data_IF_266835862436
#
_entry.id   IF_266835862436
#
_cell.length_a   1.000
_cell.length_b   1.000
_cell.length_c   1.000
_cell.angle_alpha   90.00
_cell.angle_beta   90.00
_cell.angle_gamma   90.00
#
_symmetry.space_group_name_H-M   'P 1'
#
loop_
_entity.id
_entity.type
_entity.pdbx_description
1 polymer ?
#
# COMPACT_ATOMS: atom_id res chain seq x y z
N UNK A 1 2.45 2.67 12.95
CA UNK A 1 1.56 1.55 13.60
C UNK A 1 -0.49 2.00 12.71
N UNK A 2 -0.89 1.09 12.25
CA UNK A 2 -2.15 0.99 11.81
C UNK A 2 -3.09 2.29 12.63
N UNK A 3 -3.67 2.67 11.57
CA UNK A 3 -4.42 3.80 12.56
C UNK A 3 -6.08 2.87 12.54
N UNK A 4 -6.52 2.65 14.02
CA UNK A 4 -7.69 2.29 14.12
C UNK A 4 -8.67 3.70 14.58
N UNK A 5 -9.71 3.71 14.02
CA UNK A 5 -11.06 5.04 13.84
C UNK A 5 -12.32 4.31 14.16
N UNK A 6 -12.24 3.12 14.41
CA UNK A 6 -13.66 2.24 14.69
C UNK A 6 -14.43 2.69 15.58
N UNK A 7 -14.13 2.66 16.49
CA UNK A 7 -14.76 2.95 17.64
C UNK A 7 -15.17 4.57 17.58
N UNK A 8 -14.71 5.51 17.03
CA UNK A 8 -14.99 6.89 17.02
C UNK A 8 -15.95 6.91 15.53
N UNK A 9 -16.54 6.10 14.79
CA UNK A 9 -17.32 6.11 14.00
C UNK A 9 -18.67 5.15 14.41
N UNK A 10 -18.53 4.13 15.36
CA UNK A 10 -19.20 3.37 15.66
C UNK A 10 -20.95 3.26 15.90
N UNK A 11 -20.93 4.69 16.20
CA UNK A 11 -22.31 5.51 16.01
C UNK A 11 -22.25 6.91 14.97
N UNK A 12 -23.52 6.88 14.29
CA UNK A 12 -23.91 7.43 12.88
C UNK A 12 -24.62 8.75 13.84
N UNK A 13 -23.62 9.51 14.26
CA UNK A 13 -23.75 10.70 14.73
C UNK A 13 -23.76 11.98 13.88
N UNK A 14 -24.68 13.18 13.90
CA UNK A 14 -24.02 14.65 13.38
C UNK A 14 -23.05 15.42 13.69
N UNK A 15 -22.08 14.93 12.33
CA UNK A 15 -20.51 15.41 12.10
C UNK A 15 -19.54 14.55 12.91
N UNK A 16 -20.16 12.83 13.09
CA UNK A 16 -18.98 12.17 13.41
C UNK A 16 -17.76 11.64 12.41
N UNK A 17 -18.21 11.91 10.66
CA UNK A 17 -17.11 12.20 9.80
C UNK A 17 -16.35 13.10 10.01
N UNK A 18 -17.25 14.60 9.51
CA UNK A 18 -16.32 15.79 10.21
C UNK A 18 -15.26 16.00 11.33
N UNK A 19 -15.59 15.00 12.28
CA UNK A 19 -14.58 14.85 12.98
C UNK A 19 -13.50 14.60 12.58
N UNK A 20 -13.57 14.05 11.88
CA UNK A 20 -12.03 12.79 11.25
C UNK A 20 -11.43 13.51 10.70
N UNK A 21 -11.91 14.66 9.59
CA UNK A 21 -11.20 16.21 8.84
C UNK A 21 -10.24 16.51 10.06
N UNK A 22 -10.25 16.64 10.90
CA UNK A 22 -9.65 17.19 11.96
C UNK A 22 -8.65 16.68 12.66
N UNK A 23 -8.03 15.28 12.37
CA UNK A 23 -7.55 14.42 12.44
C UNK A 23 -6.05 14.40 11.93
N UNK A 24 -4.76 14.70 11.93
CA UNK A 24 -3.00 15.04 12.13
C UNK A 24 -2.98 13.21 11.09
N UNK A 25 -2.48 12.26 12.19
CA UNK A 25 -1.93 11.08 11.81
C UNK A 25 -2.73 9.95 10.90
N UNK A 26 -2.06 10.02 10.38
CA UNK A 26 -2.35 9.32 9.01
C UNK A 26 -3.37 9.93 8.21
N UNK A 27 -3.21 11.14 8.36
CA UNK A 27 -4.83 12.16 7.43
C UNK A 27 -4.05 12.29 5.69
N UNK A 28 -4.71 12.77 5.02
CA UNK A 28 -4.77 13.46 3.73
C UNK A 28 -4.31 14.43 3.93
N UNK A 29 -3.53 15.04 4.78
CA UNK A 29 -2.82 16.60 4.98
C UNK A 29 -1.74 15.90 5.39
N UNK A 30 -1.28 15.08 6.18
CA UNK A 30 -0.02 14.66 6.48
C UNK A 30 0.50 14.26 4.87
N UNK A 31 0.32 13.56 4.43
CA UNK A 31 0.25 13.19 2.82
C UNK A 31 0.80 13.66 1.55
N UNK A 32 0.11 15.19 1.53
CA UNK A 32 -0.27 15.63 0.70
C UNK A 32 0.41 17.30 0.48
N UNK A 33 0.90 17.16 1.84
CA UNK A 33 1.18 19.12 1.90
C UNK A 33 2.40 19.40 1.75
N UNK A 34 3.52 18.22 1.16
CA UNK A 34 4.78 18.82 0.18
C UNK A 34 4.35 18.86 -1.29
N UNK A 35 3.45 18.07 -1.72
CA UNK A 35 2.91 18.28 -3.23
C UNK A 35 1.94 19.70 -3.46
N UNK A 36 0.91 20.07 -2.33
CA UNK A 36 0.44 20.99 -2.18
C UNK A 36 0.56 22.17 -2.11
N UNK A 37 2.09 22.17 -0.86
CA UNK A 37 2.79 23.63 -1.08
C UNK A 37 3.73 23.78 -2.46
N UNK A 38 4.24 22.62 -3.14
CA UNK A 38 4.62 23.02 -4.28
C UNK A 38 3.76 23.45 -5.27
N UNK A 39 2.37 22.85 -5.13
CA UNK A 39 1.30 23.43 -6.28
C UNK A 39 1.00 24.69 -6.31
N UNK A 40 0.69 24.90 -4.74
CA UNK A 40 0.79 26.41 -4.51
C UNK A 40 2.08 27.43 -4.56
N UNK A 41 2.91 26.96 -4.81
CA UNK A 41 3.83 27.88 -5.06
C UNK A 41 4.28 28.15 -6.16
N UNK A 42 4.05 26.94 -7.64
CA UNK A 42 4.03 27.22 -8.63
C UNK A 42 2.83 28.17 -8.98
N UNK A 43 1.49 27.82 -8.76
CA UNK A 43 0.51 28.36 -9.05
C UNK A 43 0.44 30.15 -9.14
N UNK A 44 1.15 30.20 -8.11
CA UNK A 44 1.20 31.47 -7.27
C UNK A 44 2.55 32.13 -7.93
N UNK A 45 3.46 31.25 -8.62
CA UNK A 45 5.11 32.20 -9.48
C UNK A 45 4.32 32.52 -10.58
N UNK A 46 3.31 31.96 -11.47
CA UNK A 46 2.47 31.76 -12.33
C UNK A 46 1.77 33.50 -12.33
N UNK A 47 1.00 33.15 -11.43
CA UNK A 47 0.03 34.02 -11.32
C UNK A 47 0.60 35.81 -11.15
N UNK A 48 1.55 36.02 -10.59
CA UNK A 48 2.38 36.72 -9.94
C UNK A 48 3.29 37.29 -11.35
N UNK A 49 3.52 36.40 -12.26
CA UNK A 49 4.09 36.54 -13.43
C UNK A 49 3.12 36.84 -14.51
N UNK A 50 1.64 36.46 -14.62
CA UNK A 50 0.97 37.03 -15.56
C UNK A 50 1.02 38.88 -14.76
N UNK A 51 0.70 38.87 -13.57
CA UNK A 51 0.08 39.81 -13.15
C UNK A 51 1.07 41.05 -13.42
N UNK A 52 2.61 40.69 -12.97
CA UNK A 52 3.39 41.94 -12.86
C UNK A 52 4.40 41.95 -14.04
N UNK A 53 4.83 41.02 -14.56
CA UNK A 53 6.53 40.60 -15.54
C UNK A 53 5.37 40.62 -16.77
N UNK A 54 4.42 40.23 -17.52
CA UNK A 54 4.08 40.21 -18.66
C UNK A 54 3.68 41.83 -19.31
N UNK A 55 4.00 41.86 -20.50
CA UNK A 55 3.22 42.69 -20.90
C UNK A 55 1.82 42.39 -21.32
N UNK A 56 1.12 43.77 -22.05
CA UNK A 56 -0.20 44.02 -23.16
C UNK A 56 -0.45 42.24 -23.89
N UNK A 57 0.42 42.81 -24.78
CA UNK A 57 0.26 41.79 -25.77
C UNK A 57 0.30 39.75 -25.43
N UNK A 58 1.32 39.74 -24.17
CA UNK A 58 1.83 38.39 -23.90
C UNK A 58 0.53 38.06 -22.89
N UNK A 59 -0.29 38.91 -21.92
CA UNK A 59 -1.09 38.33 -21.49
C UNK A 59 -2.25 38.11 -22.15
N UNK A 60 -2.26 38.53 -23.50
CA UNK A 60 -3.67 38.01 -24.50
C UNK A 60 -3.37 36.90 -24.77
N UNK A 61 -2.00 36.17 -25.03
CA UNK A 61 -1.84 35.39 -25.78
C UNK A 61 -1.89 33.79 -24.32
N UNK A 62 -1.34 34.36 -23.32
CA UNK A 62 -1.61 34.00 -21.78
C UNK A 62 -2.78 33.51 -21.44
N UNK A 63 -3.74 34.18 -22.05
CA UNK A 63 -5.18 34.16 -21.69
C UNK A 63 -5.33 32.68 -22.49
N UNK A 64 -5.23 33.02 -24.04
CA UNK A 64 -5.65 31.85 -24.89
C UNK A 64 -5.20 30.29 -24.45
N UNK A 65 -3.75 30.64 -23.54
CA UNK A 65 -3.64 29.27 -23.58
C UNK A 65 -3.63 29.10 -22.13
N UNK A 66 -4.21 29.52 -21.29
CA UNK A 66 -5.13 29.13 -20.94
C UNK A 66 -6.12 28.90 -20.77
N UNK A 67 -7.27 28.75 -21.30
CA UNK A 67 -8.30 28.55 -22.08
C UNK A 67 -8.19 26.93 -22.74
N UNK A 68 -7.11 27.15 -23.51
CA UNK A 68 -6.84 26.00 -24.01
C UNK A 68 -6.80 24.74 -23.01
N UNK A 69 -5.33 24.91 -22.34
CA UNK A 69 -5.22 23.82 -20.96
C UNK A 69 -6.38 23.80 -20.29
N UNK A 70 -7.18 24.67 -19.64
CA UNK A 70 -8.47 24.55 -19.13
C UNK A 70 -9.31 23.50 -19.96
N UNK A 71 -9.66 24.06 -21.55
CA UNK A 71 -10.32 22.76 -22.12
C UNK A 71 -9.73 21.08 -22.45
N UNK A 72 -8.64 21.29 -21.95
CA UNK A 72 -7.91 19.76 -22.48
C UNK A 72 -7.96 19.09 -21.11
N UNK A 73 -7.61 20.32 -19.70
CA UNK A 73 -8.03 19.61 -18.81
C UNK A 73 -9.43 18.75 -18.70
N UNK A 74 -9.86 19.47 -18.83
CA UNK A 74 -11.66 18.92 -18.48
C UNK A 74 -11.71 17.02 -19.28
N UNK A 75 -10.66 17.48 -20.34
CA UNK A 75 -10.78 15.87 -21.33
C UNK A 75 -10.57 14.67 -20.57
N UNK A 76 -10.07 15.22 -19.92
CA UNK A 76 -9.22 13.81 -18.91
C UNK A 76 -10.09 13.24 -17.36
N UNK A 77 -10.62 11.95 -18.01
CA UNK A 77 -11.59 11.22 -17.20
C UNK A 77 -10.72 10.81 -15.49
N UNK A 78 -10.47 11.68 -14.78
CA UNK A 78 -9.48 11.38 -14.11
C UNK A 78 -10.27 10.37 -12.59
N UNK A 79 -11.57 10.50 -12.75
CA UNK A 79 -12.80 9.96 -11.46
C UNK A 79 -12.68 8.08 -12.09
N UNK A 80 -12.49 7.57 -13.48
CA UNK A 80 -12.49 6.63 -13.62
C UNK A 80 -11.54 5.71 -13.58
N UNK A 81 -10.06 6.62 -13.85
CA UNK A 81 -9.26 5.97 -14.16
C UNK A 81 -8.70 5.75 -12.72
N UNK A 82 -8.88 7.20 -11.95
CA UNK A 82 -8.52 6.44 -10.20
C UNK A 82 -9.14 5.78 -9.80
N UNK A 83 -10.61 5.21 -9.77
CA UNK A 83 -11.91 4.32 -9.45
C UNK A 83 -10.77 3.13 -9.87
N UNK A 84 -11.15 2.55 -10.85
CA UNK A 84 -10.61 1.27 -11.07
C UNK A 84 -8.98 1.04 -10.76
N UNK A 85 -8.31 2.15 -10.39
CA UNK A 85 -7.10 2.00 -9.80
C UNK A 85 -6.96 1.45 -8.51
N UNK A 86 -7.79 2.43 -7.66
CA UNK A 86 -7.43 2.35 -5.77
C UNK A 86 -8.51 1.29 -5.62
N UNK A 87 -9.83 0.81 -6.32
CA UNK A 87 -10.61 -0.33 -6.30
C UNK A 87 -9.52 -1.44 -6.37
N UNK A 88 -8.67 -2.07 -7.42
CA UNK A 88 -7.76 -2.61 -7.64
C UNK A 88 -6.50 -2.80 -6.15
N UNK A 89 -5.97 -1.83 -5.95
CA UNK A 89 -5.14 -1.12 -4.68
C UNK A 89 -5.95 -1.38 -3.40
N UNK A 90 -6.92 -1.39 -3.04
CA UNK A 90 -7.65 -1.86 -1.76
C UNK A 90 -7.99 -3.20 -1.69
N UNK A 91 -8.50 -3.69 -2.66
CA UNK A 91 -9.24 -5.27 -3.47
C UNK A 91 -7.51 -6.37 -2.78
N UNK A 92 -6.60 -6.23 -2.97
CA UNK A 92 -5.25 -6.82 -3.17
C UNK A 92 -4.52 -6.34 -1.56
N UNK A 93 -4.54 -5.25 -1.07
CA UNK A 93 -4.29 -4.51 0.31
C UNK A 93 -5.05 -5.58 0.99
N UNK A 94 -6.27 -5.50 0.96
CA UNK A 94 -7.37 -6.32 1.65
C UNK A 94 -6.67 -8.18 2.04
N UNK A 95 -6.52 -8.38 0.71
CA UNK A 95 -5.99 -9.69 0.36
C UNK A 95 -4.77 -10.50 1.34
N UNK A 96 -3.48 -9.02 1.11
CA UNK A 96 -2.68 -9.29 1.80
C UNK A 96 -3.16 -9.33 3.33
N UNK A 97 -4.19 -8.35 3.85
CA UNK A 97 -3.79 -8.77 5.24
C UNK A 97 -5.21 -9.73 5.55
N UNK A 98 -5.51 -10.60 5.08
CA UNK A 98 -5.89 -11.99 5.25
C UNK A 98 -5.23 -12.81 4.94
N UNK A 99 -4.07 -12.67 4.42
CA UNK A 99 -2.72 -13.49 3.95
C UNK A 99 -1.98 -13.99 5.58
N UNK A 100 -2.05 -13.31 6.13
CA UNK A 100 -1.38 -12.96 7.23
C UNK A 100 -1.30 -14.18 7.65
N UNK A 101 -0.48 -15.46 8.20
CA UNK A 101 -0.78 -16.77 8.38
C UNK A 101 -0.68 -16.56 10.37
N UNK A 102 -1.56 -16.57 10.91
CA UNK A 102 -1.94 -16.36 11.51
C UNK A 102 -2.23 -18.07 12.54
N UNK A 103 -1.43 -18.75 13.59
CA UNK A 103 -1.17 -19.53 13.93
C UNK A 103 -2.20 -20.33 14.60
N UNK A 104 -3.60 -19.46 15.15
CA UNK A 104 -4.79 -20.31 16.24
C UNK A 104 -5.17 -21.52 15.92
N UNK A 105 -5.54 -21.53 14.60
CA UNK A 105 -6.35 -22.61 14.13
C UNK A 105 -5.01 -24.18 14.19
N UNK A 106 -3.69 -23.99 13.76
CA UNK A 106 -3.02 -25.10 14.15
C UNK A 106 -2.84 -24.99 15.63
N UNK A 107 -2.70 -24.22 16.47
CA UNK A 107 -2.15 -24.64 17.55
C UNK A 107 -3.44 -25.31 18.47
N UNK A 108 -4.70 -24.75 17.70
CA UNK A 108 -6.24 -25.48 18.71
C UNK A 108 -5.65 -27.23 18.49
N UNK A 109 -5.66 -27.55 16.55
CA UNK A 109 -5.16 -29.22 16.28
C UNK A 109 -4.25 -29.39 16.94
N UNK A 110 -2.93 -28.79 17.12
CA UNK A 110 -1.31 -29.59 18.22
C UNK A 110 -1.93 -29.91 19.29
N UNK A 111 -2.96 -28.79 20.02
CA UNK A 111 -3.70 -28.82 21.31
C UNK A 111 -3.99 -30.19 21.64
N UNK A 112 -5.06 -30.50 21.01
CA UNK A 112 -5.80 -31.39 21.00
C UNK A 112 -5.70 -32.61 20.33
N UNK A 113 -4.81 -32.87 19.01
CA UNK A 113 -4.21 -34.41 18.81
C UNK A 113 -2.62 -34.52 19.00
N UNK A 114 -1.67 -33.68 20.00
CA UNK A 114 -0.44 -34.17 20.23
C UNK A 114 -0.54 -34.61 22.16
N UNK A 115 -0.75 -35.79 22.01
CA UNK A 115 -0.97 -36.13 23.59
C UNK A 115 0.24 -36.07 24.62
N UNK A 116 0.24 -36.47 26.00
CA UNK A 116 1.88 -36.41 26.41
C UNK A 116 1.88 -35.35 27.63
N UNK A 117 1.55 -35.67 28.65
CA UNK A 117 1.66 -34.58 29.87
C UNK A 117 3.50 -34.47 30.49
N UNK A 118 3.84 -35.47 30.15
CA UNK A 118 5.84 -35.54 30.26
C UNK A 118 6.30 -34.57 29.43
N UNK A 119 7.51 -34.41 29.72
CA UNK A 119 8.26 -33.10 29.16
C UNK A 119 8.35 -33.41 27.60
N UNK A 120 8.02 -34.43 26.98
CA UNK A 120 8.67 -35.16 26.08
C UNK A 120 7.43 -34.92 24.90
N UNK A 121 6.31 -34.71 25.72
CA UNK A 121 5.24 -34.14 25.03
C UNK A 121 5.14 -32.61 24.96
N UNK A 122 5.20 -32.13 25.59
CA UNK A 122 5.21 -30.83 25.90
C UNK A 122 6.13 -30.47 25.02
N UNK A 123 7.44 -30.41 24.71
CA UNK A 123 8.71 -30.06 24.04
C UNK A 123 8.19 -30.46 22.33
N UNK A 124 7.61 -31.23 22.25
CA UNK A 124 6.74 -31.96 20.77
C UNK A 124 5.65 -31.13 20.55
N UNK A 125 4.78 -30.36 21.03
CA UNK A 125 3.96 -29.38 20.80
C UNK A 125 4.62 -27.67 20.58
N UNK A 126 5.32 -27.44 21.41
CA UNK A 126 6.23 -26.80 21.59
C UNK A 126 7.22 -26.22 19.97
N UNK A 127 7.78 -27.19 19.69
CA UNK A 127 7.99 -27.51 18.79
C UNK A 127 7.62 -26.96 17.30
N UNK A 128 6.74 -27.74 17.35
CA UNK A 128 5.55 -28.13 16.33
C UNK A 128 4.73 -26.50 16.12
N UNK A 129 4.88 -26.00 16.80
CA UNK A 129 4.41 -24.44 17.35
C UNK A 129 4.97 -23.60 16.75
N UNK A 130 6.46 -23.60 16.72
CA UNK A 130 7.62 -22.99 16.51
C UNK A 130 8.21 -22.90 15.28
N UNK A 131 7.68 -24.26 14.74
CA UNK A 131 8.33 -24.18 13.21
C UNK A 131 7.17 -23.50 12.78
N UNK A 132 6.27 -23.27 12.41
CA UNK A 132 4.98 -22.54 11.90
C UNK A 132 5.82 -20.73 12.36
N UNK A 133 5.87 -21.10 13.17
CA UNK A 133 6.31 -19.07 13.79
C UNK A 133 7.21 -19.24 13.16
N UNK A 134 8.24 -19.66 12.95
CA UNK A 134 9.75 -19.60 12.37
C UNK A 134 9.49 -19.47 10.52
N UNK A 135 8.85 -20.18 10.00
CA UNK A 135 7.96 -20.04 8.84
C UNK A 135 7.46 -18.75 8.58
N UNK A 136 6.37 -17.91 9.47
CA UNK A 136 6.03 -16.96 9.60
C UNK A 136 6.89 -15.83 9.60
N UNK A 137 7.91 -15.87 10.33
CA UNK A 137 8.98 -14.91 10.75
C UNK A 137 10.05 -14.84 9.11
N UNK A 138 10.79 -15.86 8.90
CA UNK A 138 10.98 -16.03 7.61
C UNK A 138 10.37 -14.85 6.42
N UNK A 139 8.77 -15.47 6.02
CA UNK A 139 7.97 -15.06 4.90
C UNK A 139 8.02 -13.60 5.61
N UNK A 140 7.60 -13.32 6.60
CA UNK A 140 7.39 -11.65 7.33
C UNK A 140 8.34 -10.94 7.17
N UNK A 141 10.11 -10.97 7.69
CA UNK A 141 10.80 -10.88 6.94
C UNK A 141 11.59 -10.59 5.76
N UNK A 142 10.75 -11.00 4.72
CA UNK A 142 11.39 -11.01 3.47
C UNK A 142 10.31 -10.00 2.59
N UNK A 143 8.56 -9.91 2.87
CA UNK A 143 8.10 -9.33 2.70
C UNK A 143 8.18 -8.04 3.44
N UNK A 144 8.27 -7.79 4.66
CA UNK A 144 8.55 -6.21 5.28
C UNK A 144 9.36 -6.01 6.30
N UNK A 145 9.61 -5.00 5.28
CA UNK A 145 11.01 -4.11 5.76
C UNK A 145 10.67 -3.50 7.30
N UNK A 146 10.07 -3.64 7.68
CA UNK A 146 9.68 -3.33 9.33
C UNK A 146 10.46 -4.84 9.92
N UNK A 147 9.97 -5.54 9.95
CA UNK A 147 10.30 -6.80 10.48
C UNK A 147 11.55 -7.53 9.69
N UNK A 148 12.07 -7.45 8.68
CA UNK A 148 13.37 -7.28 8.85
C UNK A 148 14.97 -6.21 9.18
N UNK A 149 14.26 -4.97 9.81
CA UNK A 149 14.91 -4.10 10.28
C UNK A 149 14.87 -5.22 11.93
N UNK A 150 13.78 -5.53 12.21
CA UNK A 150 14.10 -6.32 13.94
C UNK A 150 14.77 -7.34 13.63
N UNK A 151 14.77 -7.80 12.78
CA UNK A 151 15.59 -9.24 11.96
C UNK A 151 16.35 -9.32 10.83
N UNK A 152 17.54 -8.26 10.72
CA UNK A 152 18.36 -8.13 9.73
C UNK A 152 19.25 -9.48 9.45
N UNK A 153 20.12 -10.14 10.15
CA UNK A 153 20.30 -11.23 10.21
C UNK A 153 19.40 -12.94 10.32
N UNK A 154 19.89 -14.20 10.29
CA UNK A 154 19.27 -15.27 10.27
C UNK A 154 19.90 -15.42 12.29
N UNK A 155 20.34 -14.79 12.75
CA UNK A 155 21.56 -14.75 14.13
C UNK A 155 20.20 -13.85 15.00
N UNK A 156 19.56 -12.96 14.79
CA UNK A 156 18.69 -12.39 15.12
C UNK A 156 17.46 -13.12 15.02
N UNK A 157 17.03 -13.84 14.23
CA UNK A 157 16.14 -15.51 14.71
C UNK A 157 16.39 -15.97 15.51
N UNK A 158 17.47 -16.59 15.70
CA UNK A 158 18.07 -17.17 16.23
C UNK A 158 17.99 -16.25 18.31
N UNK A 159 18.70 -15.53 18.47
CA UNK A 159 18.78 -14.59 19.55
C UNK A 159 17.04 -14.59 20.44
N UNK A 160 16.43 -14.46 19.14
CA UNK A 160 14.75 -13.92 19.60
C UNK A 160 14.32 -15.53 19.93
N UNK A 161 14.42 -16.48 19.65
CA UNK A 161 14.16 -18.08 19.98
C UNK A 161 13.29 -18.70 19.07
N UNK A 162 13.09 -18.03 17.80
CA UNK A 162 12.31 -18.52 17.12
C UNK A 162 13.29 -19.70 16.38
N UNK A 163 14.42 -19.85 16.16
CA UNK A 163 15.24 -21.01 15.94
C UNK A 163 16.35 -21.34 17.04
N UNK A 164 16.60 -22.90 16.73
CA UNK A 164 17.85 -22.74 17.60
C UNK A 164 18.73 -22.90 16.92
N UNK A 165 20.37 -23.12 17.75
CA UNK A 165 21.55 -22.94 17.14
C UNK A 165 22.13 -24.17 16.37
N UNK A 166 21.32 -25.54 16.33
CA UNK A 166 21.64 -26.84 15.34
C UNK A 166 20.75 -26.22 14.45
N UNK A 167 19.18 -26.00 14.65
CA UNK A 167 18.36 -25.67 13.46
C UNK A 167 18.79 -25.03 12.28
N UNK A 168 19.73 -23.38 12.91
CA UNK A 168 20.34 -22.99 11.81
C UNK A 168 21.79 -23.46 10.75
N UNK A 169 22.49 -24.61 11.68
CA UNK A 169 23.28 -25.59 11.14
C UNK A 169 22.40 -25.71 9.78
N UNK A 170 21.79 -26.71 10.13
CA UNK A 170 20.43 -27.46 9.44
C UNK A 170 19.93 -26.71 8.35
N UNK A 171 19.66 -25.84 8.84
CA UNK A 171 18.78 -24.66 7.56
C UNK A 171 19.85 -24.24 6.40
N UNK A 172 21.27 -23.50 6.49
CA UNK A 172 22.65 -23.01 6.38
C UNK A 172 23.11 -24.28 5.21
N UNK A 173 23.33 -25.45 6.06
CA UNK A 173 23.27 -26.58 5.36
C UNK A 173 22.58 -26.89 3.96
N UNK A 174 21.11 -26.57 4.00
CA UNK A 174 20.57 -26.81 2.77
C UNK A 174 21.02 -26.05 1.85
N UNK A 175 21.16 -26.17 0.69
CA UNK A 175 21.78 -25.36 -0.58
C UNK A 175 20.50 -25.29 -1.66
N UNK A 176 20.02 -23.85 -1.42
CA UNK A 176 19.02 -23.56 -2.46
C UNK A 176 19.04 -22.24 -2.95
N UNK A 177 18.86 -21.84 -3.83
CA UNK A 177 19.11 -20.57 -4.15
C UNK A 177 18.13 -19.41 -3.81
N UNK A 178 16.36 -20.16 -3.38
CA UNK A 178 15.33 -19.67 -3.60
C UNK A 178 15.27 -19.22 -1.60
N UNK A 179 14.22 -18.56 -1.60
CA UNK A 179 13.89 -18.15 -0.41
C UNK A 179 13.46 -19.90 0.78
N UNK A 180 14.18 -19.50 1.57
CA UNK A 180 14.07 -20.94 2.47
C UNK A 180 12.53 -21.09 3.24
N UNK A 181 12.32 -19.77 3.15
CA UNK A 181 11.06 -19.65 4.21
C UNK A 181 9.70 -20.99 4.37
N UNK A 182 9.64 -22.23 3.37
CA UNK A 182 9.18 -23.07 3.86
C UNK A 182 9.71 -24.38 4.00
N UNK A 183 11.25 -24.30 4.64
CA UNK A 183 11.93 -25.45 5.57
C UNK A 183 11.41 -25.69 7.00
N UNK A 184 10.93 -24.68 7.22
CA UNK A 184 10.13 -25.14 8.75
C UNK A 184 9.12 -25.94 8.93
N UNK A 185 8.22 -25.59 7.35
CA UNK A 185 6.76 -26.19 7.47
C UNK A 185 7.39 -27.70 7.02
N UNK A 186 8.20 -27.93 6.71
CA UNK A 186 8.72 -29.39 5.86
C UNK A 186 9.08 -30.30 7.32
N UNK A 187 10.01 -29.62 8.68
CA UNK A 187 10.33 -29.88 9.78
C UNK A 187 9.31 -30.18 10.21
N UNK A 188 7.89 -29.33 10.28
CA UNK A 188 7.08 -29.81 10.96
C UNK A 188 6.33 -31.25 10.51
N UNK A 189 6.08 -31.01 9.51
CA UNK A 189 5.51 -32.70 8.80
C UNK A 189 6.31 -33.53 9.21
N UNK A 190 7.36 -33.71 9.01
CA UNK A 190 8.82 -34.97 9.26
C UNK A 190 8.28 -35.28 11.01
N UNK A 191 8.24 -34.04 11.68
CA UNK A 191 8.37 -33.99 13.34
C UNK A 191 6.29 -34.73 12.98
N UNK A 192 5.29 -34.61 12.87
CA UNK A 192 4.29 -34.71 12.75
C UNK A 192 4.40 -36.42 12.66
N UNK A 193 4.88 -36.66 11.71
CA UNK A 193 5.22 -37.71 11.37
C UNK A 193 5.93 -38.75 12.43
N UNK A 194 6.85 -38.56 12.52
CA UNK A 194 7.94 -38.74 13.92
C UNK A 194 6.65 -39.11 15.03
N UNK A 195 5.84 -37.64 15.62
CA UNK A 195 5.08 -37.98 16.63
C UNK A 195 4.04 -39.10 16.36
N UNK A 196 3.41 -38.93 15.58
CA UNK A 196 2.35 -40.42 14.67
C UNK A 196 2.86 -42.02 15.49
N UNK A 197 4.51 -41.53 14.69
CA UNK A 197 5.03 -43.46 14.93
C UNK A 197 5.60 -43.39 16.41
N UNK A 198 5.69 -42.48 16.95
CA UNK A 198 6.22 -42.19 18.52
C UNK A 198 4.54 -42.36 19.07
N UNK A 199 3.23 -42.77 18.77
CA UNK A 199 2.05 -43.15 19.32
C UNK A 199 1.69 -41.83 20.33
N UNK A 200 2.41 -40.56 19.78
CA UNK A 200 1.94 -39.36 20.30
C UNK A 200 0.80 -38.93 19.56
N UNK A 201 0.29 -39.09 18.13
CA UNK A 201 -0.40 -38.69 17.99
C UNK A 201 -1.46 -40.21 17.83
N UNK A 202 -2.65 -40.62 18.15
CA UNK A 202 -2.95 -41.66 18.18
C UNK A 202 -3.60 -42.52 16.83
N UNK A 203 -4.33 -41.28 15.88
CA UNK A 203 -4.75 -41.64 15.41
C UNK A 203 -4.34 -41.13 13.86
N UNK A 204 -4.90 -41.66 12.20
CA UNK A 204 -4.12 -41.03 11.23
C UNK A 204 -5.00 -40.10 10.51
N UNK A 205 -6.72 -39.55 11.32
CA UNK A 205 -7.05 -38.56 11.10
C UNK A 205 -6.65 -37.35 11.69
N UNK A 206 -6.23 -37.73 13.19
CA UNK A 206 -5.69 -36.74 13.90
C UNK A 206 -4.52 -36.21 13.21
N UNK A 207 -3.28 -36.77 12.48
CA UNK A 207 -2.76 -36.46 11.34
C UNK A 207 -2.65 -35.92 10.18
N UNK A 208 -4.20 -36.25 9.28
CA UNK A 208 -4.25 -35.68 8.63
C UNK A 208 -4.50 -34.11 8.71
N UNK A 209 -5.95 -33.98 9.47
CA UNK A 209 -6.12 -32.57 9.88
C UNK A 209 -4.86 -31.90 10.41
N UNK A 210 -4.19 -31.84 11.41
CA UNK A 210 -2.42 -31.51 11.43
C UNK A 210 -1.75 -31.05 10.22
N UNK A 211 -1.98 -31.62 9.12
CA UNK A 211 -1.29 -31.43 7.62
C UNK A 211 -2.02 -30.20 6.53
N UNK A 212 -3.64 -30.96 7.11
CA UNK A 212 -4.09 -29.94 6.34
C UNK A 212 -4.03 -28.71 6.80
N UNK A 213 -4.38 -28.64 8.15
CA UNK A 213 -4.20 -26.74 8.83
C UNK A 213 -2.94 -26.29 8.71
N UNK A 214 -1.62 -26.88 8.82
CA UNK A 214 -0.56 -26.55 8.08
C UNK A 214 -0.54 -26.51 6.60
N UNK A 215 -0.82 -27.28 5.97
CA UNK A 215 -1.00 -26.29 4.66
C UNK A 215 -1.74 -25.27 3.97
N UNK A 216 -2.77 -25.44 4.74
CA UNK A 216 -3.83 -23.90 4.71
C UNK A 216 -2.78 -22.62 5.37
N UNK A 217 -2.08 -22.59 6.57
CA UNK A 217 -1.18 -21.65 6.82
C UNK A 217 0.13 -21.81 6.22
N UNK A 218 0.74 -22.76 5.31
CA UNK A 218 1.47 -22.49 4.64
C UNK A 218 1.57 -21.81 3.36
N UNK A 219 0.06 -22.05 3.09
CA UNK A 219 -0.82 -21.32 1.67
C UNK A 219 -0.83 -19.81 1.69
N UNK A 220 -1.27 -19.63 2.86
CA UNK A 220 -1.31 -18.15 3.75
C UNK A 220 0.61 -17.56 3.41
N UNK A 221 1.41 -18.17 3.74
CA UNK A 221 2.84 -17.72 3.75
C UNK A 221 3.21 -17.59 2.08
N UNK A 222 2.62 -18.50 1.25
CA UNK A 222 2.90 -18.57 0.01
C UNK A 222 2.51 -17.30 -0.75
N UNK A 223 1.02 -16.62 -0.40
CA UNK A 223 0.09 -16.12 -1.09
C UNK A 223 0.88 -14.24 -0.69
N UNK A 224 1.87 -14.39 0.77
CA UNK A 224 2.14 -13.06 0.77
C UNK A 224 3.47 -13.03 0.58
N UNK A 225 4.35 -14.33 -0.39
CA UNK A 225 5.56 -13.90 -0.84
C UNK A 225 5.18 -13.46 -2.64
N UNK A 226 3.85 -14.80 -3.37
CA UNK A 226 3.45 -13.93 -4.37
C UNK A 226 2.99 -12.69 -4.16
N UNK A 227 2.33 -12.10 -3.45
CA UNK A 227 1.70 -10.46 -3.35
C UNK A 227 3.51 -9.75 -3.05
N UNK A 228 4.51 -9.92 -3.01
CA UNK A 228 5.26 -9.19 -2.56
C UNK A 228 6.05 -9.44 -3.85
N UNK A 229 6.11 -10.53 -4.52
CA UNK A 229 6.61 -10.72 -5.50
C UNK A 229 6.40 -10.13 -7.26
N UNK A 230 4.71 -10.44 -7.46
CA UNK A 230 4.41 -9.90 -8.24
C UNK A 230 3.52 -8.63 -7.72
N UNK A 231 4.01 -7.50 -8.16
CA UNK A 231 3.45 -6.20 -7.91
C UNK A 231 2.11 -5.89 -8.99
N UNK A 232 1.68 -4.99 -8.63
CA UNK A 232 0.63 -3.83 -9.89
C UNK A 232 1.54 -3.64 -11.31
N UNK A 233 0.92 -4.04 -12.10
CA UNK A 233 2.05 -4.17 -13.53
C UNK A 233 2.42 -2.09 -13.64
N UNK A 234 3.60 -2.01 -14.03
CA UNK A 234 3.95 -1.07 -13.98
C UNK A 234 3.32 0.60 -14.69
N UNK A 235 3.17 -0.19 -16.22
CA UNK A 235 2.41 0.73 -16.82
C UNK A 235 0.82 1.33 -16.29
N UNK A 236 0.26 0.50 -15.49
CA UNK A 236 -0.95 0.89 -14.62
C UNK A 236 -0.44 1.91 -14.06
N UNK A 237 0.36 2.15 -13.25
CA UNK A 237 0.72 2.90 -11.79
C UNK A 237 1.16 4.34 -12.86
N UNK A 238 1.98 3.96 -13.91
CA UNK A 238 2.32 4.99 -14.58
C UNK A 238 1.14 5.76 -15.48
N UNK A 239 0.14 4.88 -15.79
CA UNK A 239 -1.34 5.75 -16.84
C UNK A 239 -1.60 6.43 -15.90
N UNK A 240 -2.27 5.80 -14.58
CA UNK A 240 -3.02 6.51 -13.74
C UNK A 240 -1.77 8.00 -13.25
N UNK A 241 -1.25 7.73 -12.97
CA UNK A 241 0.26 8.71 -12.31
C UNK A 241 0.31 10.38 -13.33
N UNK A 242 0.17 9.67 -14.71
CA UNK A 242 0.71 10.10 -16.14
C UNK A 242 -0.74 11.18 -16.10
N UNK A 243 -2.21 10.96 -16.01
CA UNK A 243 -3.35 11.01 -15.96
C UNK A 243 -3.41 12.71 -14.95
N UNK A 244 -3.19 11.77 -13.68
CA UNK A 244 -3.23 12.79 -12.26
C UNK A 244 -2.30 14.16 -12.62
N UNK A 245 -1.13 13.89 -13.72
CA UNK A 245 0.18 14.80 -13.42
C UNK A 245 -0.15 15.72 -14.20
N UNK A 246 -0.54 15.11 -15.61
CA UNK A 246 -1.27 16.07 -16.70
C UNK A 246 -2.39 17.00 -16.51
N UNK A 247 -3.82 16.31 -15.55
CA UNK A 247 -4.42 16.95 -15.31
C UNK A 247 -4.06 18.70 -14.48
N UNK A 248 -3.35 17.84 -13.21
CA UNK A 248 -2.76 19.20 -12.45
C UNK A 248 -1.69 20.33 -13.43
N UNK A 249 -0.87 19.71 -14.10
CA UNK A 249 -0.17 20.52 -15.08
C UNK A 249 -0.87 21.48 -15.72
N UNK A 250 -2.06 20.64 -16.67
CA UNK A 250 -2.90 21.62 -17.24
C UNK A 250 -3.52 22.77 -16.38
N UNK A 251 -4.31 22.22 -15.11
CA UNK A 251 -4.83 23.32 -14.66
C UNK A 251 -3.78 24.72 -14.06
N UNK A 252 -2.40 24.18 -13.73
CA UNK A 252 -2.24 25.02 -13.12
C UNK A 252 -1.89 25.91 -13.73
N UNK A 253 -1.73 26.32 -15.26
CA UNK A 253 -1.85 27.33 -16.29
C UNK A 253 -2.94 27.29 -16.35
N UNK A 254 -4.38 26.57 -17.10
CA UNK A 254 -5.63 27.06 -17.16
C UNK A 254 -7.34 27.46 -16.04
N UNK A 255 -6.25 27.09 -14.73
CA UNK A 255 -7.43 27.62 -13.91
C UNK A 255 -6.80 28.81 -13.23
N UNK A 256 -5.97 30.09 -14.27
CA UNK A 256 -5.27 30.76 -13.12
C UNK A 256 -6.65 31.98 -13.96
N UNK A 257 -6.65 33.31 -13.03
CA UNK A 257 -7.45 34.35 -12.63
C UNK A 257 -6.96 35.21 -14.12
N UNK A 258 -7.54 34.73 -15.42
CA UNK A 258 -7.14 35.72 -16.74
C UNK A 258 -8.23 36.74 -17.11
N UNK A 259 -8.17 37.64 -17.63
CA UNK A 259 -8.65 38.52 -18.62
C UNK A 259 -9.67 37.95 -19.55
N UNK A 260 -11.24 38.56 -19.25
CA UNK A 260 -12.18 37.93 -20.26
C UNK A 260 -12.00 38.40 -21.38
N UNK A 261 -12.51 37.21 -22.29
CA UNK A 261 -12.32 37.46 -23.68
C UNK A 261 -13.30 38.90 -24.30
N UNK A 262 -12.14 39.52 -24.69
CA UNK A 262 -12.17 40.73 -25.89
C UNK A 262 -13.49 40.68 -26.72
N UNK A 263 -14.67 40.88 -25.94
CA UNK A 263 -15.67 40.49 -26.83
C UNK A 263 -17.01 39.94 -26.12
N UNK A 264 -16.98 38.82 -24.67
CA UNK A 264 -17.68 38.48 -24.20
C UNK A 264 -18.56 39.33 -23.21
N UNK A 265 -17.36 40.43 -23.37
CA UNK A 265 -18.47 41.93 -22.25
C UNK A 265 -19.40 42.62 -23.03
N UNK A 266 -19.51 42.22 -24.22
CA UNK A 266 -20.39 42.84 -25.44
C UNK A 266 -21.59 42.06 -26.16
N UNK A 267 -21.82 41.29 -25.46
CA UNK A 267 -22.53 39.93 -26.35
C UNK A 267 -23.96 39.71 -25.36
N UNK A 268 -23.71 39.77 -23.76
CA UNK A 268 -24.59 39.29 -23.02
C UNK A 268 -24.80 40.44 -22.44
N UNK A 269 -25.98 40.84 -22.54
CA UNK A 269 -26.95 41.89 -21.82
C UNK A 269 -27.59 41.24 -20.62
N UNK A 270 -27.60 41.78 -19.52
CA UNK A 270 -27.49 41.07 -17.94
C UNK A 270 -28.73 40.72 -17.80
N UNK A 271 -29.07 39.45 -17.69
CA UNK A 271 -30.47 38.91 -17.29
C UNK A 271 -30.55 38.85 -16.19
N UNK A 272 -29.14 38.82 -15.28
CA UNK A 272 -29.61 39.09 -14.07
C UNK A 272 -28.31 39.25 -12.94
N UNK A 273 -28.50 40.33 -11.75
CA UNK A 273 -27.85 41.22 -11.32
C UNK A 273 -26.69 40.75 -10.21
N UNK A 274 -25.82 40.14 -11.27
CA UNK A 274 -24.60 39.53 -10.43
C UNK A 274 -23.23 39.30 -11.39
N UNK A 275 -22.13 39.23 -10.82
CA UNK A 275 -21.25 38.98 -12.03
C UNK A 275 -21.26 37.46 -12.06
N UNK A 276 -21.28 36.84 -13.19
CA UNK A 276 -20.79 35.89 -13.76
C UNK A 276 -19.98 34.61 -12.82
N UNK A 277 -20.25 33.80 -11.64
CA UNK A 277 -18.91 33.26 -11.13
C UNK A 277 -17.91 32.94 -11.85
N UNK A 278 -17.67 33.31 -12.84
CA UNK A 278 -16.47 32.95 -14.03
C UNK A 278 -15.56 34.39 -14.32
N UNK A 279 -15.91 35.72 -13.96
CA UNK A 279 -15.37 36.81 -13.71
C UNK A 279 -14.89 37.64 -12.18
N UNK A 280 -15.17 36.73 -11.30
CA UNK A 280 -14.46 36.76 -10.13
C UNK A 280 -12.82 36.49 -9.59
N UNK A 281 -12.05 37.41 -9.82
CA UNK A 281 -10.77 37.02 -9.37
C UNK A 281 -10.61 37.33 -7.76
N UNK A 282 -10.65 36.04 -7.67
CA UNK A 282 -10.49 35.67 -6.42
C UNK A 282 -8.94 35.17 -5.40
N UNK A 283 -8.14 35.75 -6.63
CA UNK A 283 -6.76 35.49 -6.46
C UNK A 283 -6.47 34.02 -5.83
N UNK A 284 -6.93 33.26 -5.29
CA UNK A 284 -6.90 31.94 -4.71
C UNK A 284 -8.06 30.82 -5.49
N UNK A 285 -7.20 29.92 -6.13
CA UNK A 285 -8.13 29.00 -6.71
C UNK A 285 -9.14 27.58 -6.20
N UNK A 286 -9.49 28.41 -4.98
CA UNK A 286 -10.47 27.69 -4.50
C UNK A 286 -10.95 26.11 -4.26
N UNK A 287 -11.20 26.46 -5.54
CA UNK A 287 -12.04 25.22 -6.20
C UNK A 287 -10.99 24.09 -6.85
N UNK A 288 -9.78 24.81 -7.41
CA UNK A 288 -8.99 24.02 -8.11
C UNK A 288 -7.73 23.39 -6.93
N UNK A 289 -7.87 23.73 -5.63
CA UNK A 289 -7.01 23.76 -4.28
C UNK A 289 -7.58 22.19 -4.03
N UNK A 290 -9.36 22.27 -3.84
CA UNK A 290 -10.39 21.70 -3.39
C UNK A 290 -10.14 20.38 -4.43
N UNK A 291 -10.44 20.50 -5.34
CA UNK A 291 -9.81 19.98 -6.77
C UNK A 291 -8.60 18.56 -6.25
N UNK A 292 -7.87 19.48 -6.06
CA UNK A 292 -6.41 18.66 -5.72
C UNK A 292 -6.06 17.83 -4.47
N UNK A 293 -7.03 18.46 -3.36
CA UNK A 293 -7.08 17.42 -2.07
C UNK A 293 -7.81 16.39 -2.61
N UNK A 294 -9.21 16.46 -3.65
CA UNK A 294 -9.78 15.36 -3.94
C UNK A 294 -9.01 14.33 -4.80
N UNK A 295 -8.47 14.30 -5.98
CA UNK A 295 -7.68 13.21 -6.73
C UNK A 295 -6.53 13.32 -6.45
N UNK A 296 -5.37 14.14 -5.79
CA UNK A 296 -3.92 13.89 -5.55
C UNK A 296 -4.13 13.04 -4.44
N UNK A 297 -5.40 13.36 -3.45
CA UNK A 297 -5.35 12.23 -2.23
C UNK A 297 -6.19 10.93 -2.75
N UNK A 298 -6.68 10.86 -3.39
CA UNK A 298 -7.07 9.61 -4.05
C UNK A 298 -6.22 8.96 -4.67
N UNK A 299 -4.93 9.51 -5.53
CA UNK A 299 -4.18 9.39 -5.86
C UNK A 299 -3.17 8.38 -4.96
N UNK A 300 -3.30 9.39 -3.65
CA UNK A 300 -2.20 8.96 -2.48
C UNK A 300 -3.04 7.80 -1.87
N UNK A 301 -4.09 7.16 -2.14
CA UNK A 301 -5.28 6.12 -1.14
C UNK A 301 -4.36 4.37 -1.99
N UNK A 302 -4.63 4.93 -3.64
CA UNK A 302 -3.88 4.18 -4.68
C UNK A 302 -2.25 3.68 -4.29
N UNK A 303 -1.39 4.37 -3.88
CA UNK A 303 -0.19 4.69 -3.42
C UNK A 303 -0.04 4.19 -2.02
N UNK A 304 -0.47 4.41 -1.01
CA UNK A 304 -0.58 3.72 -0.31
C UNK A 304 -0.78 2.43 0.43
N UNK A 305 -1.41 1.77 -0.85
CA UNK A 305 -1.34 0.27 -1.15
C UNK A 305 -0.22 -0.15 -2.11
N UNK A 306 0.40 0.27 -2.47
CA UNK A 306 1.41 0.04 -3.50
C UNK A 306 3.23 -0.04 -2.32
N UNK A 307 3.97 -0.79 -3.05
CA UNK A 307 4.98 -1.64 -2.52
C UNK A 307 5.89 -0.31 -2.04
N UNK A 308 6.18 0.57 -2.16
CA UNK A 308 6.37 1.98 -2.26
C UNK A 308 6.25 3.03 -0.56
N UNK A 309 6.39 2.60 0.29
CA UNK A 309 7.46 4.00 1.68
C UNK A 309 7.28 2.85 2.67
N UNK A 310 8.02 2.28 2.87
CA UNK A 310 8.63 1.85 4.51
C UNK A 310 8.93 2.87 5.56
N UNK A 311 8.37 3.77 5.11
CA UNK A 311 8.10 4.71 6.62
C UNK A 311 6.85 5.77 7.12
N UNK A 312 6.03 5.54 6.18
CA UNK A 312 4.62 6.60 6.97
C UNK A 312 4.54 5.81 8.01
N UNK A 313 3.60 6.72 8.84
CA UNK A 313 3.06 6.58 9.94
C UNK A 313 2.07 5.44 10.03
N UNK A 314 1.70 4.79 9.14
CA UNK A 314 0.70 3.30 9.39
C UNK A 314 0.93 2.62 8.51
N UNK A 315 1.36 1.18 8.54
CA UNK A 315 1.97 0.35 7.70
C UNK A 315 0.72 -0.36 6.87
N UNK A 316 0.96 -0.43 5.41
CA UNK A 316 0.28 -1.39 4.90
C UNK A 316 2.05 -2.18 5.10
N UNK A 317 2.14 -3.67 5.06
CA UNK A 317 3.80 -4.13 4.76
C UNK A 317 4.50 -3.69 4.03
N UNK A 318 5.51 -2.73 4.55
CA UNK A 318 6.36 -1.63 3.30
C UNK A 318 7.23 -3.42 2.70
N UNK A 319 6.72 -3.77 1.59
CA UNK A 319 7.19 -4.36 0.97
C UNK A 319 8.19 -4.08 0.11
N UNK A 320 9.38 -5.01 0.70
CA UNK A 320 10.77 -4.47 -0.44
C UNK A 320 11.39 -5.63 -1.41
N UNK A 321 11.27 -5.46 -2.32
CA UNK A 321 12.07 -5.72 -3.90
C UNK A 321 13.10 -6.59 -2.99
N UNK A 322 13.29 -7.74 -2.92
CA UNK A 322 14.96 -8.61 -3.21
C UNK A 322 15.06 -8.25 -4.36
N UNK A 323 16.50 -7.74 -4.52
CA UNK A 323 16.86 -7.63 -5.59
C UNK A 323 17.33 -8.44 -6.61
N UNK A 324 17.04 -9.64 -7.84
CA UNK A 324 17.30 -10.46 -8.47
C UNK A 324 18.74 -10.36 -8.35
N UNK A 325 19.01 -11.30 -7.49
CA UNK A 325 20.61 -11.82 -7.98
C UNK A 325 20.08 -12.24 -9.65
N UNK A 326 21.36 -11.86 -10.43
CA UNK A 326 21.28 -12.46 -11.61
C UNK A 326 20.75 -13.64 -12.03
N UNK A 327 20.09 -14.38 -12.80
CA UNK A 327 20.13 -15.51 -13.58
C UNK A 327 20.50 -14.80 -14.57
N UNK A 328 22.02 -15.58 -14.92
CA UNK A 328 22.45 -15.45 -16.43
C UNK A 328 21.30 -16.38 -16.95
N UNK A 329 20.60 -15.87 -18.22
CA UNK A 329 19.65 -16.06 -19.07
C UNK A 329 20.53 -16.66 -20.16
N UNK A 330 21.84 -17.72 -20.17
CA UNK A 330 22.36 -18.27 -21.05
C UNK A 330 21.58 -18.39 -22.41
N UNK A 331 22.08 -17.90 -23.40
CA UNK A 331 21.80 -17.80 -25.16
C UNK A 331 22.49 -19.00 -25.47
N UNK A 332 21.55 -19.54 -25.79
CA UNK A 332 21.77 -21.00 -26.53
C UNK A 332 21.42 -20.79 -27.89
N UNK A 333 22.54 -20.13 -28.52
CA UNK A 333 23.08 -20.50 -29.70
C UNK A 333 22.98 -22.35 -30.41
#
# INVERSE_FOLDING_TARGET
>A
MTVSYTLKVAEARFGSFSGLLLRWRGSIYKLLYKEFLLFVALYALLSITYRLLLTQEQRQVYAQVARYCNRSADLIPLSFVLGFYVTLVVNRWWAQYTSIPLPDQLMCVISASVHGVDERGRLLRRTLIRYANLASVLVLRSVSTRVLKRFPTMEHVVDAGFMSQEERKKFESLKSDFNKYWVPCVWFTNLAAQARRDGRIRDDIALCLLLEELNKYRAKCSMLFHYDWISIPLVYTQVVTIAVYSFFGLSLVGRQFVEPEAGAAKSREPLEPGPALGDLDMYVPLTTLLQFFFYAGWLKVGTWGGPHLGSGSTPALGIRKQGSGGVPVGEST
#
